data_IF_499331992031
#
_entry.id   IF_499331992031
#
_cell.length_a   1.000
_cell.length_b   1.000
_cell.length_c   1.000
_cell.angle_alpha   90.00
_cell.angle_beta   90.00
_cell.angle_gamma   90.00
#
_symmetry.space_group_name_H-M   'P 1'
#
loop_
_entity.id
_entity.type
_entity.pdbx_description
1 polymer ?
#
# COMPACT_ATOMS: atom_id res chain seq x y z
N UNK A 1 7.64 -7.41 18.77
CA UNK A 1 7.01 -7.49 17.12
C UNK A 1 7.83 -8.48 16.77
N UNK A 2 7.32 -8.74 15.23
CA UNK A 2 7.76 -10.38 14.54
C UNK A 2 7.77 -10.21 13.26
N UNK A 3 8.54 -10.69 12.79
CA UNK A 3 8.12 -10.54 10.93
C UNK A 3 6.78 -11.62 10.88
N UNK A 4 6.06 -10.61 10.10
CA UNK A 4 4.57 -11.15 9.02
C UNK A 4 4.27 -10.91 7.79
N UNK A 5 3.64 -11.54 7.16
CA UNK A 5 3.49 -11.71 6.10
C UNK A 5 1.49 -11.66 6.38
N UNK A 6 1.05 -10.28 5.53
CA UNK A 6 -0.27 -9.88 5.22
C UNK A 6 -0.98 -10.70 3.91
N UNK A 7 -1.25 -11.16 3.79
CA UNK A 7 -2.54 -11.59 2.83
C UNK A 7 -3.91 -11.23 2.77
N UNK A 8 -4.01 -9.77 2.00
CA UNK A 8 -5.67 -9.46 2.40
C UNK A 8 -6.30 -9.89 0.56
N UNK A 9 -7.55 -10.77 0.84
CA UNK A 9 -8.08 -11.37 -0.40
C UNK A 9 -8.72 -10.40 -0.98
N UNK A 10 -9.37 -10.33 -1.74
CA UNK A 10 -10.64 -9.03 -2.73
C UNK A 10 -11.39 -10.03 -3.55
N UNK A 11 -12.61 -9.44 -2.79
CA UNK A 11 -13.65 -10.02 -3.35
C UNK A 11 -14.35 -8.93 -4.61
N UNK A 12 -13.78 -7.34 -5.16
CA UNK A 12 -13.82 -7.41 -6.21
C UNK A 12 -12.84 -6.59 -6.67
N UNK A 13 -12.52 -6.02 -8.38
CA UNK A 13 -11.13 -5.31 -8.63
C UNK A 13 -10.80 -4.15 -7.85
N UNK A 14 -9.10 -4.25 -7.94
CA UNK A 14 -8.36 -3.70 -7.00
C UNK A 14 -8.74 -2.10 -8.33
N UNK A 15 -9.17 -0.78 -7.85
CA UNK A 15 -9.00 0.42 -8.80
C UNK A 15 -8.10 1.14 -8.36
N UNK A 16 -7.20 1.80 -9.44
CA UNK A 16 -6.01 2.50 -9.41
C UNK A 16 -6.08 3.68 -10.05
N UNK A 17 -5.29 4.99 -9.91
CA UNK A 17 -5.92 5.89 -10.37
C UNK A 17 -4.51 6.00 -12.12
N UNK A 18 -5.54 6.30 -12.82
CA UNK A 18 -4.83 6.37 -14.54
C UNK A 18 -4.39 7.32 -14.95
N UNK A 19 -4.73 8.78 -14.22
CA UNK A 19 -3.65 10.10 -15.07
C UNK A 19 -2.94 10.07 -14.05
N UNK A 20 -2.87 9.78 -12.46
CA UNK A 20 -1.99 10.31 -11.72
C UNK A 20 -1.05 9.16 -11.23
N UNK A 21 0.46 9.52 -10.75
CA UNK A 21 1.11 9.16 -10.65
C UNK A 21 0.57 7.72 -9.67
N UNK A 22 1.23 6.53 -9.91
CA UNK A 22 0.34 5.31 -9.10
C UNK A 22 1.66 5.05 -7.70
N UNK A 23 0.54 5.78 -6.97
CA UNK A 23 1.54 5.61 -5.75
C UNK A 23 1.10 4.05 -5.47
N UNK A 24 2.20 3.16 -4.81
CA UNK A 24 1.57 2.21 -4.03
C UNK A 24 1.16 1.82 -3.28
N UNK A 25 0.12 0.91 -3.32
CA UNK A 25 -0.54 0.45 -1.70
C UNK A 25 0.38 0.64 -0.61
N UNK A 26 0.76 1.22 0.32
CA UNK A 26 1.78 0.94 1.15
C UNK A 26 0.90 0.61 2.64
N UNK A 27 1.57 -0.64 3.20
CA UNK A 27 0.71 -1.10 3.90
C UNK A 27 0.61 -0.15 5.50
N UNK A 28 2.07 0.42 5.80
CA UNK A 28 2.14 1.81 6.50
C UNK A 28 0.98 2.52 6.44
N UNK A 29 0.74 2.88 5.46
CA UNK A 29 -0.47 3.97 5.11
C UNK A 29 -2.27 3.27 5.85
N UNK A 30 -1.86 2.28 5.43
CA UNK A 30 -3.43 1.51 5.73
C UNK A 30 -3.84 1.19 7.17
N UNK A 31 -2.56 0.80 7.69
CA UNK A 31 -2.53 0.86 9.21
C UNK A 31 -3.06 1.90 10.41
N UNK A 32 -1.82 3.26 9.75
CA UNK A 32 -2.28 4.62 10.03
C UNK A 32 -3.89 4.94 9.71
N UNK A 33 -4.20 4.73 8.71
CA UNK A 33 -6.08 4.85 8.04
C UNK A 33 -6.63 3.94 9.14
N UNK A 34 -6.31 2.92 9.65
CA UNK A 34 -7.52 2.45 10.11
C UNK A 34 -6.89 2.50 12.09
N UNK A 35 -6.39 2.83 12.32
CA UNK A 35 -5.52 3.85 13.59
C UNK A 35 -6.52 5.27 13.48
N UNK A 36 -6.31 5.66 12.46
CA UNK A 36 -7.11 7.24 12.32
C UNK A 36 -9.05 7.08 12.97
N UNK A 37 -8.78 6.02 12.15
CA UNK A 37 -10.69 5.72 11.84
C UNK A 37 -11.17 5.28 13.94
N UNK A 38 -9.74 4.53 14.12
CA UNK A 38 -10.04 4.09 15.40
C UNK A 38 -10.43 5.51 16.47
N UNK A 39 -9.46 6.05 15.92
CA UNK A 39 -9.05 7.31 17.12
C UNK A 39 -10.01 8.45 16.52
N UNK A 40 -10.88 8.20 15.83
CA UNK A 40 -11.83 9.18 15.13
C UNK A 40 -10.86 10.29 14.80
N UNK A 41 -9.58 10.41 14.30
CA UNK A 41 -8.76 11.32 14.09
C UNK A 41 -8.89 11.77 12.94
N UNK A 42 -8.37 12.62 12.32
CA UNK A 42 -8.42 13.05 10.74
C UNK A 42 -6.64 13.93 10.54
N UNK A 43 -6.45 13.31 9.41
CA UNK A 43 -4.98 13.72 8.71
C UNK A 43 -5.59 15.41 8.63
N UNK A 44 -4.61 16.49 9.35
CA UNK A 44 -4.58 17.45 9.18
C UNK A 44 -4.39 18.35 8.72
N UNK A 45 -3.39 17.06 7.21
CA UNK A 45 -2.51 17.64 6.03
C UNK A 45 -3.42 18.56 4.86
N UNK A 46 -4.55 18.42 5.07
CA UNK A 46 -5.60 19.38 3.94
C UNK A 46 -5.12 20.99 4.06
N UNK A 47 -4.51 21.29 3.35
CA UNK A 47 -3.85 22.27 3.04
C UNK A 47 -3.93 23.91 4.06
N UNK A 48 -2.51 24.34 4.35
CA UNK A 48 -2.07 25.32 4.45
C UNK A 48 -1.29 25.56 6.02
N UNK A 49 -1.45 24.77 6.81
CA UNK A 49 -1.07 24.74 7.89
C UNK A 49 -0.27 24.82 8.50
N UNK A 50 0.71 24.60 7.98
CA UNK A 50 2.66 24.15 8.22
C UNK A 50 2.72 22.57 8.24
N UNK A 51 2.14 21.60 7.51
CA UNK A 51 2.48 19.69 7.96
C UNK A 51 4.01 20.13 8.47
N UNK A 52 4.32 19.76 9.33
CA UNK A 52 5.64 19.31 9.56
C UNK A 52 6.10 18.00 9.65
N UNK A 53 6.30 17.24 9.02
CA UNK A 53 6.64 15.62 8.76
C UNK A 53 7.13 15.07 10.07
N UNK A 54 8.22 16.06 10.80
CA UNK A 54 8.82 15.53 11.53
C UNK A 54 8.24 15.57 13.03
N UNK A 55 7.24 16.41 13.12
CA UNK A 55 6.25 16.52 14.43
C UNK A 55 4.41 15.72 13.48
N UNK A 56 4.42 15.08 13.01
CA UNK A 56 3.22 13.95 12.36
C UNK A 56 3.32 13.04 13.33
N UNK A 57 2.33 13.29 13.99
CA UNK A 57 1.81 11.80 14.89
C UNK A 57 1.66 10.67 14.10
N UNK A 58 1.85 10.33 13.13
CA UNK A 58 1.62 9.35 12.31
C UNK A 58 3.29 9.10 11.55
N UNK A 59 4.45 9.98 12.02
CA UNK A 59 5.56 9.86 11.63
C UNK A 59 5.96 8.64 12.02
N UNK A 60 7.24 7.79 11.28
CA UNK A 60 7.72 6.52 12.15
C UNK A 60 8.14 6.75 13.29
N UNK A 61 8.08 6.10 14.29
CA UNK A 61 8.43 6.46 15.59
C UNK A 61 7.69 7.65 16.56
N UNK A 62 7.15 7.99 16.19
CA UNK A 62 6.20 9.36 16.75
C UNK A 62 4.85 8.76 17.76
N UNK A 63 4.24 7.80 17.36
CA UNK A 63 3.48 7.72 17.55
C UNK A 63 3.36 6.01 18.16
N UNK A 64 3.10 5.58 19.26
CA UNK A 64 3.45 4.32 19.68
C UNK A 64 2.25 3.62 19.93
N UNK A 65 1.21 3.59 19.00
CA UNK A 65 0.06 2.98 18.75
C UNK A 65 0.04 2.68 17.35
N UNK A 66 1.05 2.68 16.72
CA UNK A 66 1.16 2.21 15.19
C UNK A 66 1.91 0.91 15.24
N UNK A 67 1.08 0.03 15.17
CA UNK A 67 1.67 -1.18 15.70
C UNK A 67 2.70 -2.18 14.27
N UNK A 68 3.67 -0.97 14.54
CA UNK A 68 4.87 -1.47 13.26
C UNK A 68 6.01 -1.26 14.08
N UNK A 69 7.37 -1.96 13.47
CA UNK A 69 8.57 -1.53 14.00
C UNK A 69 9.14 -0.54 13.21
N UNK A 70 10.15 0.37 13.97
CA UNK A 70 10.73 1.34 12.84
C UNK A 70 12.37 1.20 12.92
N UNK A 71 12.22 0.80 11.26
CA UNK A 71 13.76 0.80 10.99
C UNK A 71 14.38 2.51 11.07
N UNK A 72 15.42 2.55 11.74
CA UNK A 72 16.36 3.70 11.96
C UNK A 72 17.38 3.45 10.88
N UNK A 73 18.03 4.25 10.06
CA UNK A 73 19.26 3.86 9.90
C UNK A 73 19.88 5.49 9.28
N UNK A 74 21.26 5.70 9.36
CA UNK A 74 21.39 7.20 9.01
C UNK A 74 20.74 8.22 9.02
N UNK A 75 20.06 8.04 10.28
CA UNK A 75 18.99 9.15 10.76
C UNK A 75 17.43 9.37 10.44
N UNK A 76 17.44 8.18 9.10
CA UNK A 76 16.46 8.26 8.54
C UNK A 76 15.14 7.12 9.28
N UNK A 77 14.28 7.70 9.28
CA UNK A 77 13.24 6.75 10.30
C UNK A 77 12.24 5.79 8.80
N UNK A 78 11.82 4.49 8.81
CA UNK A 78 11.22 4.72 7.94
C UNK A 78 9.86 3.57 8.84
N UNK A 79 8.86 2.97 8.92
CA UNK A 79 8.56 1.66 9.45
C UNK A 79 8.75 0.66 8.48
N UNK A 80 8.95 -0.43 9.00
CA UNK A 80 9.18 -1.87 8.22
C UNK A 80 7.75 -2.79 7.97
N UNK A 81 7.70 -2.39 6.75
CA UNK A 81 6.11 -2.24 6.02
C UNK A 81 5.96 -2.00 4.48
N UNK A 82 5.68 -3.22 3.66
CA UNK A 82 6.39 -2.99 2.50
C UNK A 82 4.83 -2.09 1.49
N UNK A 83 4.87 -2.01 0.12
CA UNK A 83 3.73 -1.37 -0.53
C UNK A 83 3.74 -3.36 -1.26
N UNK A 84 2.17 -3.41 -1.26
CA UNK A 84 1.44 -4.02 -1.89
C UNK A 84 2.10 -5.02 -3.15
N UNK A 85 2.62 -6.36 -2.94
CA UNK A 85 2.62 -7.66 -3.94
C UNK A 85 1.67 -8.22 -4.69
N UNK A 86 1.81 -8.56 -5.84
CA UNK A 86 0.75 -9.71 -6.07
C UNK A 86 1.69 -10.90 -6.42
N UNK A 87 1.51 -11.52 -5.35
CA UNK A 87 2.21 -12.80 -5.44
C UNK A 87 1.99 -13.97 -6.55
N UNK A 88 1.19 -14.07 -7.37
CA UNK A 88 0.80 -14.76 -8.88
C UNK A 88 0.40 -13.03 -9.61
N UNK A 89 1.70 -13.07 -10.16
CA UNK A 89 1.16 -12.15 -11.79
C UNK A 89 0.81 -13.14 -13.12
N UNK A 90 0.94 -14.17 -13.28
CA UNK A 90 -0.03 -15.27 -14.05
C UNK A 90 -1.18 -14.79 -14.07
N UNK A 91 -1.81 -14.89 -13.12
CA UNK A 91 -3.19 -14.79 -13.19
C UNK A 91 -3.86 -12.86 -12.75
N UNK A 92 -2.94 -12.43 -13.15
CA UNK A 92 -3.36 -10.75 -13.12
C UNK A 92 -4.11 -10.65 -14.27
N UNK A 93 -5.61 -9.93 -14.57
CA UNK A 93 -5.37 -9.22 -15.50
C UNK A 93 -6.08 -8.09 -15.15
N UNK A 94 -5.82 -6.95 -15.98
CA UNK A 94 -5.91 -5.99 -16.15
C UNK A 94 -7.56 -5.44 -17.00
N UNK A 95 -8.16 -4.43 -16.20
CA UNK A 95 -9.15 -3.76 -17.33
C UNK A 95 -9.06 -2.38 -17.21
N UNK A 96 -9.15 -1.82 -18.27
CA UNK A 96 -9.71 0.03 -18.30
C UNK A 96 -11.07 -0.09 -17.42
N UNK A 97 -10.98 1.22 -16.84
CA UNK A 97 -12.25 1.44 -16.65
C UNK A 97 -12.91 2.72 -16.78
N UNK A 98 -13.60 3.22 -17.13
CA UNK A 98 -14.16 4.45 -17.26
C UNK A 98 -15.65 5.08 -16.86
N UNK A 99 -15.55 5.71 -16.02
CA UNK A 99 -17.42 5.84 -15.55
C UNK A 99 -17.90 6.65 -16.00
N UNK A 100 -16.87 7.90 -17.23
CA UNK A 100 -17.65 8.76 -18.49
C UNK A 100 -17.50 7.57 -19.71
N UNK A 101 -16.93 6.91 -20.32
CA UNK A 101 -17.11 6.67 -21.60
C UNK A 101 -17.81 4.83 -21.41
N UNK A 102 -17.28 3.95 -20.27
CA UNK A 102 -17.37 2.97 -19.95
C UNK A 102 -17.94 2.00 -18.90
N UNK A 103 -18.71 2.68 -18.16
CA UNK A 103 -19.09 1.91 -16.96
C UNK A 103 -18.40 0.91 -16.76
N UNK A 104 -18.08 0.17 -15.99
CA UNK A 104 -18.05 -1.00 -15.11
C UNK A 104 -18.82 -1.96 -15.21
N UNK A 105 -18.90 -3.35 -15.61
CA UNK A 105 -20.36 -3.73 -15.75
C UNK A 105 -20.35 -4.42 -14.12
N UNK A 106 -21.85 -4.20 -13.79
CA UNK A 106 -22.11 -4.63 -12.80
C UNK A 106 -21.80 -5.71 -11.74
N UNK A 107 -22.05 -6.83 -13.03
CA UNK A 107 -20.94 -8.08 -12.40
C UNK A 107 -19.76 -8.67 -12.12
N UNK A 108 -18.86 -7.62 -12.54
CA UNK A 108 -17.28 -7.35 -12.17
C UNK A 108 -17.22 -6.81 -10.72
N UNK A 109 -18.17 -6.34 -10.03
CA UNK A 109 -18.20 -5.42 -8.99
C UNK A 109 -19.40 -6.10 -7.59
N UNK A 110 -20.04 -7.13 -8.45
CA UNK A 110 -21.41 -7.53 -7.55
C UNK A 110 -20.68 -8.52 -7.37
N UNK A 111 -19.34 -9.60 -7.31
CA UNK A 111 -19.03 -10.83 -7.18
C UNK A 111 -19.09 -11.31 -5.80
N UNK A 112 -19.15 -9.96 -5.12
CA UNK A 112 -18.96 -9.31 -3.56
C UNK A 112 -20.57 -9.03 -2.80
N UNK A 113 -21.45 -10.13 -2.63
CA UNK A 113 -22.48 -10.36 -1.81
C UNK A 113 -22.37 -9.31 -0.78
N UNK A 114 -23.14 -8.19 -0.28
CA UNK A 114 -23.28 -7.99 0.87
C UNK A 114 -22.28 -7.33 2.05
N UNK A 115 -21.40 -6.77 1.33
CA UNK A 115 -20.50 -5.79 2.41
C UNK A 115 -20.69 -4.16 2.12
N UNK A 116 -21.61 -3.80 1.22
CA UNK A 116 -21.89 -2.77 0.42
C UNK A 116 -23.37 -2.62 0.02
N UNK A 117 -24.37 -2.97 0.55
CA UNK A 117 -25.78 -3.22 0.01
C UNK A 117 -26.74 -1.65 -0.39
N UNK A 118 -25.79 -0.60 0.28
CA UNK A 118 -26.57 0.91 0.44
C UNK A 118 -25.44 1.95 -0.07
N UNK A 119 -24.54 1.90 -0.76
CA UNK A 119 -24.01 2.98 -1.33
C UNK A 119 -23.27 2.91 -2.66
N UNK A 120 -24.47 3.18 -3.83
CA UNK A 120 -24.02 3.28 -4.94
C UNK A 120 -24.05 4.74 -5.29
N UNK A 121 -23.01 5.66 -4.74
CA UNK A 121 -22.92 6.67 -5.32
C UNK A 121 -22.60 6.93 -6.51
N UNK A 122 -22.66 7.23 -7.82
CA UNK A 122 -22.33 7.90 -9.19
C UNK A 122 -20.99 8.22 -8.64
N UNK A 123 -19.57 7.57 -9.30
CA UNK A 123 -18.39 7.95 -8.52
C UNK A 123 -18.02 8.99 -9.71
N UNK A 124 -17.21 10.33 -9.01
CA UNK A 124 -16.81 11.40 -9.98
C UNK A 124 -16.46 10.54 -11.23
N UNK A 125 -16.72 11.46 -12.58
CA UNK A 125 -16.31 11.40 -14.00
C UNK A 125 -14.62 10.85 -13.43
N UNK A 126 -14.23 9.60 -13.95
CA UNK A 126 -12.81 9.21 -13.79
C UNK A 126 -12.37 7.70 -14.75
N UNK A 127 -11.23 7.77 -15.08
CA UNK A 127 -10.34 6.63 -15.88
C UNK A 127 -9.38 6.02 -14.70
N UNK A 128 -10.07 4.25 -14.48
CA UNK A 128 -8.93 3.89 -13.19
C UNK A 128 -8.71 2.15 -14.19
N UNK A 129 -7.90 2.12 -13.92
CA UNK A 129 -6.96 0.91 -14.08
C UNK A 129 -7.55 0.25 -12.84
N UNK A 130 -8.13 -1.12 -13.21
CA UNK A 130 -8.48 -1.97 -12.41
C UNK A 130 -7.82 -3.48 -12.98
N UNK A 131 -7.32 -3.80 -11.55
CA UNK A 131 -6.85 -5.13 -11.52
C UNK A 131 -7.57 -6.06 -11.02
N UNK A 132 -7.62 -7.37 -12.04
CA UNK A 132 -8.74 -8.27 -11.24
C UNK A 132 -7.65 -9.22 -10.47
N UNK A 133 -7.18 -8.98 -9.38
CA UNK A 133 -6.10 -10.27 -8.66
C UNK A 133 -6.96 -10.64 -7.10
N UNK A 134 -6.89 -12.06 -7.12
CA UNK A 134 -7.39 -12.28 -6.14
C UNK A 134 -6.83 -11.82 -4.67
N UNK A 135 -5.05 -11.24 -4.66
CA UNK A 135 -5.46 -11.31 -3.50
C UNK A 135 -4.07 -10.18 -3.53
N UNK A 136 -3.68 -9.41 -2.55
CA UNK A 136 -2.36 -8.85 -2.59
C UNK A 136 -1.69 -9.04 -1.47
N UNK A 137 -0.43 -8.71 -1.22
CA UNK A 137 0.42 -9.25 -0.08
C UNK A 137 1.08 -7.98 -0.04
N UNK A 138 1.38 -8.48 1.86
CA UNK A 138 2.62 -7.29 2.78
C UNK A 138 3.25 -8.02 3.22
N UNK A 139 4.43 -7.07 3.92
CA UNK A 139 5.33 -7.44 4.52
C UNK A 139 5.76 -6.91 5.57
N UNK A 140 5.69 -6.76 6.84
CA UNK A 140 5.99 -5.80 7.58
C UNK A 140 6.69 -6.72 9.44
N UNK A 141 7.35 -5.75 9.88
CA UNK A 141 7.31 -6.53 11.45
C UNK A 141 6.29 -5.59 12.22
N UNK A 142 5.68 -6.04 12.99
CA UNK A 142 4.63 -5.41 13.71
C UNK A 142 3.91 -6.52 14.69
N UNK A 143 2.95 -6.20 15.78
CA UNK A 143 2.31 -6.88 16.60
C UNK A 143 0.92 -6.97 15.65
N UNK A 144 1.38 -8.37 15.45
CA UNK A 144 0.29 -9.44 15.05
C UNK A 144 -1.31 -9.53 15.81
N UNK A 145 -1.24 -9.12 16.91
CA UNK A 145 -2.79 -9.23 17.18
C UNK A 145 -3.10 -7.86 16.90
N UNK A 146 -2.67 -6.51 17.35
CA UNK A 146 -3.10 -5.42 16.88
C UNK A 146 -3.34 -5.03 15.94
N UNK A 147 -2.30 -5.65 14.79
CA UNK A 147 -2.62 -5.10 13.16
C UNK A 147 -4.14 -5.60 13.34
N UNK A 148 -4.52 -7.26 13.56
CA UNK A 148 -5.36 -8.02 13.28
C UNK A 148 -6.69 -6.86 13.72
N UNK A 149 -6.54 -6.12 14.88
CA UNK A 149 -7.69 -5.32 15.43
C UNK A 149 -8.02 -4.32 14.80
N UNK A 150 -6.97 -3.65 13.86
CA UNK A 150 -6.99 -2.77 13.36
C UNK A 150 -7.09 -2.73 11.83
N UNK A 151 -6.92 -3.90 11.11
CA UNK A 151 -6.90 -4.24 9.42
C UNK A 151 -8.58 -4.65 9.66
N UNK A 152 -9.34 -5.18 10.63
CA UNK A 152 -10.87 -5.63 10.64
C UNK A 152 -11.71 -4.01 11.01
N UNK A 153 -11.15 -2.85 10.88
CA UNK A 153 -11.97 -1.56 10.65
C UNK A 153 -11.74 -1.08 9.14
N UNK A 154 -11.52 -1.79 8.13
CA UNK A 154 -10.86 -1.92 6.57
C UNK A 154 -11.52 -2.46 5.86
N UNK A 155 -12.54 -2.12 5.11
CA UNK A 155 -13.01 -2.84 4.17
C UNK A 155 -12.82 -2.97 2.65
N UNK A 156 -12.06 -2.42 2.72
CA UNK A 156 -11.53 -2.02 1.47
C UNK A 156 -10.10 -0.94 0.92
N UNK A 157 -9.49 -1.55 -0.13
CA UNK A 157 -7.90 -0.73 -0.57
C UNK A 157 -8.47 -0.43 -2.01
N UNK A 158 -7.57 0.62 -2.44
CA UNK A 158 -7.53 1.07 -3.48
C UNK A 158 -8.14 2.38 -3.89
N UNK A 159 -8.81 2.89 -4.79
CA UNK A 159 -9.20 4.17 -5.28
C UNK A 159 -11.42 3.41 -6.07
N UNK A 160 -12.37 4.33 -5.32
CA UNK A 160 -13.04 3.99 -5.89
C UNK A 160 -13.93 2.97 -4.55
N UNK A 161 -13.53 3.12 -3.53
CA UNK A 161 -14.46 1.95 -2.81
C UNK A 161 -15.65 2.51 -2.34
N UNK A 162 -15.86 3.51 -2.23
CA UNK A 162 -17.33 4.10 -2.44
C UNK A 162 -18.49 3.22 -3.36
N UNK A 163 -17.81 2.99 -4.70
CA UNK A 163 -17.99 2.38 -5.98
C UNK A 163 -17.84 0.86 -5.93
N UNK A 164 -17.46 0.25 -4.67
CA UNK A 164 -17.04 -1.36 -4.56
C UNK A 164 -16.32 -1.66 -5.01
N UNK A 165 -15.07 -0.96 -5.75
CA UNK A 165 -13.83 -1.72 -5.68
C UNK A 165 -12.78 -1.71 -4.75
N UNK A 166 -11.98 -2.47 -5.01
CA UNK A 166 -11.02 -3.38 -3.84
C UNK A 166 -11.83 -4.16 -2.94
N UNK A 167 -12.72 -4.53 -2.38
CA UNK A 167 -13.19 -4.97 -1.41
C UNK A 167 -12.43 -5.68 -0.76
N UNK A 168 -12.01 -6.26 0.45
CA UNK A 168 -11.91 -6.85 1.41
C UNK A 168 -12.88 -7.97 1.54
N UNK A 169 -12.34 -9.73 1.27
CA UNK A 169 -13.24 -10.17 1.77
C UNK A 169 -12.31 -11.02 3.02
N UNK A 170 -11.12 -11.10 3.28
CA UNK A 170 -10.75 -11.99 4.21
C UNK A 170 -9.24 -11.08 4.26
N UNK A 171 -8.81 -11.19 5.37
CA UNK A 171 -7.31 -10.69 5.61
C UNK A 171 -6.49 -11.45 6.63
N UNK A 172 -5.47 -12.66 6.00
CA UNK A 172 -4.69 -13.60 6.86
C UNK A 172 -3.54 -13.20 7.28
N UNK A 173 -2.93 -13.20 8.50
CA UNK A 173 -2.06 -12.36 9.09
C UNK A 173 -1.09 -13.97 9.51
N UNK A 174 -0.14 -14.12 9.21
CA UNK A 174 1.01 -15.08 9.44
C UNK A 174 2.30 -14.63 9.97
N UNK A 175 3.15 -15.44 10.52
CA UNK A 175 4.60 -15.16 10.87
C UNK A 175 4.76 -15.22 9.70
N UNK A 176 6.27 -14.47 9.30
CA UNK A 176 7.22 -14.64 8.07
C UNK A 176 7.45 -15.90 8.07
N UNK A 177 8.08 -16.38 6.93
CA UNK A 177 9.03 -18.09 6.48
C UNK A 177 10.19 -17.67 7.39
N UNK A 178 10.70 -18.95 8.03
CA UNK A 178 12.16 -19.24 8.62
C UNK A 178 13.24 -17.86 7.20
N UNK A 179 14.08 -17.00 8.26
CA UNK A 179 14.97 -16.37 7.48
C UNK A 179 14.46 -15.14 7.29
N UNK A 180 13.49 -14.67 7.73
CA UNK A 180 12.86 -13.54 7.38
C UNK A 180 13.82 -12.37 8.39
N UNK A 181 14.13 -11.61 7.95
CA UNK A 181 14.96 -10.28 8.94
C UNK A 181 14.22 -9.51 9.73
N UNK A 182 14.46 -9.53 11.20
CA UNK A 182 13.48 -9.42 12.32
C UNK A 182 13.63 -8.09 12.53
N UNK A 183 14.55 -7.18 11.69
CA UNK A 183 14.85 -5.74 11.78
C UNK A 183 14.36 -4.63 10.73
N UNK A 184 14.77 -5.27 8.89
CA UNK A 184 14.25 -5.12 8.33
C UNK A 184 13.28 -5.69 7.43
N UNK A 185 12.10 -6.64 7.71
CA UNK A 185 11.55 -7.22 6.65
C UNK A 185 10.09 -6.39 6.37
N UNK A 186 10.29 -6.21 5.22
CA UNK A 186 8.76 -5.52 4.70
C UNK A 186 9.94 -4.10 4.31
N UNK A 187 11.01 -3.69 4.47
CA UNK A 187 11.59 -2.76 3.78
C UNK A 187 12.22 -2.97 2.52
N UNK A 188 13.27 -4.44 2.93
CA UNK A 188 13.63 -5.35 1.56
C UNK A 188 13.05 -6.74 1.86
N UNK A 189 13.39 -6.87 0.67
CA UNK A 189 12.99 -8.78 0.20
C UNK A 189 14.22 -8.93 -0.82
N UNK A 190 15.04 -10.11 -0.46
CA UNK A 190 15.68 -11.01 -1.47
C UNK A 190 16.93 -9.65 -1.73
N UNK A 191 17.41 -8.97 -0.86
CA UNK A 191 17.94 -7.97 -1.21
C UNK A 191 17.66 -6.71 -2.44
N UNK A 192 16.33 -6.74 -2.52
CA UNK A 192 15.63 -5.63 -3.29
C UNK A 192 14.13 -4.60 -2.45
N UNK A 193 14.12 -3.55 -2.90
CA UNK A 193 13.25 -2.45 -2.08
C UNK A 193 12.11 -3.31 -2.13
N UNK A 194 10.98 -3.36 -1.69
CA UNK A 194 9.85 -3.51 -1.44
C UNK A 194 9.01 -2.55 -1.04
N UNK A 195 9.51 -1.24 -0.99
CA UNK A 195 8.90 0.06 -0.54
C UNK A 195 9.96 1.15 -1.60
N UNK A 196 9.68 2.52 -1.46
CA UNK A 196 10.18 3.32 -1.10
C UNK A 196 11.21 3.72 -0.23
N UNK A 197 12.49 3.86 -0.71
CA UNK A 197 13.37 3.93 0.28
C UNK A 197 14.29 4.94 0.02
N UNK A 198 14.23 5.88 1.12
CA UNK A 198 15.01 7.19 1.11
C UNK A 198 16.62 6.61 0.38
N UNK A 199 17.03 7.62 -0.05
CA UNK A 199 18.55 6.98 -1.15
C UNK A 199 19.48 6.94 0.09
N UNK A 200 19.22 7.96 1.36
CA UNK A 200 20.54 8.21 2.16
C UNK A 200 20.40 7.07 3.17
N UNK A 201 19.51 6.05 3.43
CA UNK A 201 19.44 5.05 4.12
C UNK A 201 20.40 3.93 3.43
N UNK A 202 20.71 3.61 2.20
CA UNK A 202 21.39 2.74 1.27
C UNK A 202 22.31 3.17 0.07
N UNK A 203 23.39 4.19 0.49
CA UNK A 203 23.85 5.04 -0.36
C UNK A 203 24.56 3.82 -1.51
N UNK A 204 24.53 2.87 -1.54
CA UNK A 204 25.05 1.35 -2.06
C UNK A 204 24.09 1.10 -3.23
N UNK A 205 22.99 1.86 -2.61
CA UNK A 205 21.84 0.93 -3.71
C UNK A 205 22.03 1.29 -5.11
N UNK A 206 22.50 1.44 -6.21
CA UNK A 206 23.20 2.00 -7.68
C UNK A 206 24.39 0.44 -7.69
N UNK A 207 25.07 0.54 -6.83
CA UNK A 207 25.94 -0.75 -7.11
C UNK A 207 24.56 -1.99 -7.23
N UNK A 208 23.99 -1.99 -6.48
CA UNK A 208 22.96 -2.76 -6.26
C UNK A 208 22.40 -3.23 -7.42
N UNK A 209 21.95 -1.97 -8.84
CA UNK A 209 21.21 -2.06 -9.58
C UNK A 209 19.52 -1.38 -9.64
N UNK A 210 19.41 -0.81 -8.24
CA UNK A 210 18.11 -0.23 -7.71
C UNK A 210 17.80 1.30 -8.31
N UNK A 211 16.57 1.26 -8.85
CA UNK A 211 16.37 2.43 -9.67
C UNK A 211 15.75 3.49 -8.98
N UNK A 212 16.38 4.45 -9.12
CA UNK A 212 15.74 6.18 -8.46
C UNK A 212 14.53 6.40 -8.91
N UNK A 213 14.03 7.07 -7.72
CA UNK A 213 12.69 7.94 -8.36
C UNK A 213 12.55 9.29 -7.28
N UNK A 214 11.81 9.85 -7.57
CA UNK A 214 11.60 11.33 -6.71
C UNK A 214 9.95 10.98 -6.03
N UNK A 215 9.83 10.25 -4.80
CA UNK A 215 8.93 9.89 -4.03
C UNK A 215 8.66 9.77 -2.61
N UNK A 216 7.45 9.83 -2.18
CA UNK A 216 7.32 9.72 -0.54
C UNK A 216 7.92 8.92 -0.09
N UNK A 217 8.36 8.54 0.66
CA UNK A 217 8.73 7.13 1.57
C UNK A 217 8.25 6.78 2.95
N UNK A 218 7.79 8.01 3.49
CA UNK A 218 6.63 7.82 4.53
C UNK A 218 5.42 8.35 4.28
N UNK A 219 4.77 7.70 5.01
CA UNK A 219 3.56 8.63 5.49
C UNK A 219 3.21 10.27 5.52
N UNK A 220 2.32 11.30 5.31
CA UNK A 220 1.33 10.60 3.96
C UNK A 220 1.93 11.08 2.37
N UNK A 221 2.34 9.60 2.07
CA UNK A 221 2.48 9.29 0.42
C UNK A 221 1.90 10.29 -0.76
N UNK A 222 0.87 11.04 -0.47
CA UNK A 222 0.61 12.04 -1.26
C UNK A 222 0.81 13.09 -1.52
N UNK A 223 1.17 13.83 0.06
CA UNK A 223 1.61 15.29 0.45
C UNK A 223 3.46 15.25 -0.40
N UNK A 224 3.73 16.38 -1.29
CA UNK A 224 4.45 17.18 -1.88
C UNK A 224 5.68 17.39 -0.92
N UNK A 225 5.37 18.04 0.00
CA UNK A 225 6.57 18.30 1.22
C UNK A 225 7.32 16.91 1.55
N UNK A 226 6.51 15.93 1.64
CA UNK A 226 6.91 14.30 1.58
C UNK A 226 8.26 13.69 0.84
N UNK A 227 8.21 14.01 -0.69
CA UNK A 227 8.88 13.57 -1.43
C UNK A 227 10.69 13.89 -1.85
N UNK A 228 11.30 12.84 -1.20
CA UNK A 228 12.44 12.85 -1.73
C UNK A 228 13.32 11.53 -2.65
N UNK A 229 14.55 11.95 -3.11
CA UNK A 229 15.18 10.88 -3.29
C UNK A 229 15.15 9.38 -3.03
N UNK A 230 14.83 8.72 -3.66
CA UNK A 230 14.34 6.98 -2.95
C UNK A 230 15.07 6.00 -4.22
N UNK A 231 15.43 5.12 -3.72
CA UNK A 231 15.11 3.71 -4.64
C UNK A 231 13.70 3.25 -4.43
N UNK A 232 13.27 2.71 -5.91
CA UNK A 232 12.02 2.27 -5.92
C UNK A 232 12.23 0.62 -5.74
N UNK A 233 10.45 0.02 -5.58
CA UNK A 233 10.74 -1.09 -5.44
C UNK A 233 10.94 -1.82 -6.83
N UNK A 234 11.53 -2.93 -7.10
CA UNK A 234 11.11 -3.58 -7.95
C UNK A 234 9.87 -4.62 -8.01
N UNK A 235 9.40 -5.26 -9.55
CA UNK A 235 8.66 -5.96 -9.04
C UNK A 235 7.13 -5.86 -8.64
N UNK A 236 7.35 -4.27 -7.77
CA UNK A 236 5.52 -4.28 -7.22
C UNK A 236 4.94 -3.58 -8.51
N UNK A 237 3.00 -3.52 -8.06
CA UNK A 237 2.53 -3.14 -8.79
C UNK A 237 2.89 -1.60 -8.43
N UNK A 238 3.39 -1.14 -9.87
CA UNK A 238 3.59 0.16 -9.86
C UNK A 238 2.66 0.67 -11.35
N UNK A 239 2.46 -0.64 -12.18
CA UNK A 239 1.74 -0.06 -13.30
C UNK A 239 1.65 -1.60 -14.30
N UNK A 240 0.30 -2.24 -15.06
CA UNK A 240 0.61 -2.93 -15.85
C UNK A 240 2.11 -3.16 -16.49
N UNK A 241 2.24 -2.00 -17.04
CA UNK A 241 4.01 -1.79 -17.72
C UNK A 241 5.34 -2.37 -16.99
N UNK A 242 4.89 -2.73 -16.01
CA UNK A 242 6.04 -3.27 -15.03
C UNK A 242 5.51 -4.83 -14.65
N UNK A 243 4.24 -5.55 -14.86
CA UNK A 243 4.40 -6.68 -14.43
C UNK A 243 4.57 -7.41 -15.75
N UNK A 244 4.74 -6.58 -16.83
CA UNK A 244 5.48 -7.52 -17.90
C UNK A 244 6.50 -8.31 -17.77
N UNK A 245 7.53 -7.54 -17.09
CA UNK A 245 9.09 -7.35 -17.14
C UNK A 245 9.16 -8.94 -16.02
N UNK A 246 8.37 -9.91 -16.07
CA UNK A 246 8.41 -11.15 -14.69
C UNK A 246 8.05 -12.45 -15.58
N UNK A 247 7.72 -11.74 -17.36
CA UNK A 247 7.14 -13.38 -17.87
C UNK A 247 8.14 -13.88 -18.50
N UNK A 248 9.48 -13.21 -18.55
CA UNK A 248 10.98 -13.35 -18.78
C UNK A 248 11.35 -14.09 -17.84
N UNK A 249 11.69 -15.01 -17.17
CA UNK A 249 12.64 -16.18 -17.15
C UNK A 249 12.37 -17.53 -16.66
#
# INVERSE_FOLDING_TARGET
>A
MRPLVIDMYLASPLALPYKKPVYPLHFDSLVVAALALEQRSYYRAFAGDGFDPENDVFSPGRNPDVPLAVLEKNGIKIYCASAAIVPDASNVSALRVSWVKTAPERALIDAAKGIYDNVWKEPRPGSYLCLCVPRVRFFCVGDSKRLKDLLSLIRGVGVGRQAGFGQIEAVHIQPAPSGADPEAWGVLWRGTPVRYIPVGMYPDGAAKGWRRVCAAARPPYWHPAMRELCWAPSGILLAPECATLYLER
#
